data_IF_201199793057
#
_entry.id   IF_201199793057
#
_cell.length_a   1.000
_cell.length_b   1.000
_cell.length_c   1.000
_cell.angle_alpha   90.00
_cell.angle_beta   90.00
_cell.angle_gamma   90.00
#
_symmetry.space_group_name_H-M   'P 1'
#
loop_
_entity.id
_entity.type
_entity.pdbx_description
1 polymer ?
#
# COMPACT_ATOMS: atom_id res chain seq x y z
N UNK A 1 -18.75 26.30 13.81
CA UNK A 1 -17.75 25.80 13.73
C UNK A 1 -17.51 24.64 13.18
N UNK A 2 -16.60 24.83 11.90
CA UNK A 2 -15.94 23.20 11.14
C UNK A 2 -14.83 23.20 12.18
N UNK A 3 -14.67 21.75 11.96
CA UNK A 3 -13.89 20.70 12.90
C UNK A 3 -12.73 20.58 11.61
N UNK A 4 -12.09 20.82 10.97
CA UNK A 4 -10.83 20.96 10.33
C UNK A 4 -10.05 20.04 10.99
N UNK A 5 -10.16 19.08 11.84
CA UNK A 5 -9.16 18.19 12.55
C UNK A 5 -8.61 17.25 11.51
N UNK A 6 -7.82 17.20 10.50
CA UNK A 6 -7.39 16.20 9.45
C UNK A 6 -7.09 14.62 10.29
N UNK A 7 -7.95 14.51 9.68
CA UNK A 7 -8.08 12.65 10.30
C UNK A 7 -6.61 11.83 10.01
N UNK A 8 -5.57 12.34 10.48
CA UNK A 8 -4.03 11.17 10.38
C UNK A 8 -4.40 9.86 10.50
N UNK A 9 -5.16 9.14 11.89
CA UNK A 9 -5.27 7.90 11.78
C UNK A 9 -5.76 6.73 10.70
N UNK A 10 -4.73 6.46 10.35
CA UNK A 10 -5.00 4.92 9.51
C UNK A 10 -4.71 3.93 9.82
N UNK A 11 -5.90 3.08 10.25
CA UNK A 11 -5.75 1.58 11.11
C UNK A 11 -5.74 1.12 9.85
N UNK A 12 -4.55 -0.23 9.30
CA UNK A 12 -4.31 -0.65 8.55
C UNK A 12 -4.77 -2.28 8.86
N UNK A 13 -5.78 -2.75 8.59
CA UNK A 13 -6.11 -4.41 8.83
C UNK A 13 -5.86 -5.27 7.81
N UNK A 14 -5.02 -5.20 6.98
CA UNK A 14 -4.62 -6.09 5.70
C UNK A 14 -3.36 -6.38 6.65
N UNK A 15 -3.59 -8.16 6.09
CA UNK A 15 -2.78 -9.00 6.70
C UNK A 15 -1.23 -9.17 5.76
N UNK A 16 -0.18 -8.83 7.03
CA UNK A 16 0.89 -8.43 6.38
C UNK A 16 1.47 -9.65 5.28
N UNK A 17 1.40 -10.97 6.46
CA UNK A 17 1.88 -12.11 5.96
C UNK A 17 1.38 -13.18 5.03
N UNK A 18 0.26 -12.81 4.70
CA UNK A 18 -0.80 -13.35 3.24
C UNK A 18 0.13 -12.59 2.13
N UNK A 19 1.16 -11.72 2.44
CA UNK A 19 1.55 -11.33 0.76
C UNK A 19 2.84 -12.21 0.42
N UNK A 20 2.23 -12.15 -1.34
CA UNK A 20 3.34 -13.08 -2.20
C UNK A 20 4.10 -12.15 -2.74
N UNK A 21 4.91 -12.05 -2.82
CA UNK A 21 5.91 -10.87 -3.72
C UNK A 21 7.75 -12.28 -3.99
N UNK A 22 7.40 -11.79 -4.93
CA UNK A 22 8.38 -12.69 -5.60
C UNK A 22 9.83 -12.17 -6.21
N UNK A 23 9.46 -11.02 -6.28
CA UNK A 23 10.85 -10.47 -7.33
C UNK A 23 11.95 -8.61 -5.89
N UNK A 24 10.81 -9.11 -4.92
CA UNK A 24 11.96 -7.87 -4.34
C UNK A 24 11.15 -7.90 -3.01
N UNK A 25 11.42 -7.41 -1.43
CA UNK A 25 10.88 -7.06 -0.22
C UNK A 25 9.80 -6.44 -0.10
N UNK A 26 8.94 -7.34 1.11
CA UNK A 26 7.54 -6.22 1.02
C UNK A 26 8.00 -4.76 1.44
N UNK A 27 8.79 -4.05 2.36
CA UNK A 27 9.19 -2.99 2.47
C UNK A 27 10.14 -2.06 1.42
N UNK A 28 10.22 -2.52 -0.01
CA UNK A 28 10.63 -2.47 -1.16
C UNK A 28 9.53 -2.00 -2.08
N UNK A 29 8.43 -2.62 -1.61
CA UNK A 29 7.34 -2.65 -2.91
C UNK A 29 6.37 -2.15 -2.23
N UNK A 30 6.57 -1.73 -0.82
CA UNK A 30 5.62 -0.76 -0.19
C UNK A 30 6.01 0.65 -0.82
N UNK A 31 7.15 1.18 -0.53
CA UNK A 31 8.10 2.20 -1.00
C UNK A 31 8.00 2.70 -2.45
N UNK A 32 7.87 1.30 -3.29
CA UNK A 32 7.41 1.68 -4.35
C UNK A 32 5.85 1.78 -4.50
N UNK A 33 4.84 1.92 -4.07
CA UNK A 33 3.73 2.24 -3.55
C UNK A 33 3.70 3.93 -3.64
N UNK A 34 4.37 3.60 -2.35
CA UNK A 34 4.63 5.50 -1.55
C UNK A 34 5.22 6.23 -2.84
N UNK A 35 5.95 5.94 -4.02
CA UNK A 35 6.11 6.81 -4.94
C UNK A 35 5.31 6.91 -5.66
N UNK A 36 4.20 6.65 -5.74
CA UNK A 36 2.71 6.40 -6.89
C UNK A 36 3.05 6.67 -8.16
N UNK A 37 4.00 6.00 -8.50
CA UNK A 37 4.46 5.46 -10.03
C UNK A 37 3.82 4.25 -10.23
N UNK A 38 2.92 4.54 -11.09
CA UNK A 38 1.93 3.06 -11.96
C UNK A 38 3.00 1.93 -12.46
N UNK A 39 4.07 2.84 -13.45
CA UNK A 39 5.23 2.06 -13.77
C UNK A 39 6.11 1.06 -12.70
N UNK A 40 6.53 2.08 -11.81
CA UNK A 40 6.81 1.20 -11.16
C UNK A 40 6.02 0.18 -10.38
N UNK A 41 4.66 0.03 -9.96
CA UNK A 41 3.78 -0.73 -8.94
C UNK A 41 4.02 -1.73 -10.17
N UNK A 42 3.46 -1.80 -11.29
CA UNK A 42 3.63 -2.82 -12.52
C UNK A 42 4.69 -3.52 -12.45
N UNK A 43 6.20 -3.18 -11.98
CA UNK A 43 7.34 -4.18 -11.36
C UNK A 43 7.27 -5.00 -10.44
N UNK A 44 5.60 -5.15 -9.53
CA UNK A 44 5.91 -5.71 -8.33
C UNK A 44 5.03 -7.01 -8.46
N UNK A 45 5.77 -8.40 -8.64
CA UNK A 45 5.39 -9.50 -9.30
C UNK A 45 4.91 -10.60 -7.77
N UNK A 46 3.74 -10.84 -8.06
CA UNK A 46 2.71 -11.99 -7.23
C UNK A 46 1.57 -11.05 -6.80
N UNK A 47 1.29 -12.01 -5.49
CA UNK A 47 -0.34 -11.34 -5.02
C UNK A 47 -0.03 -10.55 -3.67
N UNK A 48 -0.27 -9.30 -4.04
CA UNK A 48 -0.13 -8.62 -2.93
C UNK A 48 -1.01 -7.73 -2.63
N UNK A 49 -1.70 -7.04 -1.38
CA UNK A 49 -2.04 -5.83 -0.97
C UNK A 49 -1.39 -5.03 0.01
N UNK A 50 -1.22 -3.68 -0.80
CA UNK A 50 0.15 -2.73 0.38
C UNK A 50 -0.88 -1.33 0.42
N UNK A 51 -0.44 -0.91 1.55
CA UNK A 51 -0.42 0.54 2.09
C UNK A 51 0.76 1.18 2.62
N UNK A 52 0.51 2.31 1.77
CA UNK A 52 1.80 3.13 2.24
C UNK A 52 1.41 4.33 2.58
N UNK A 53 2.06 5.38 3.98
CA UNK A 53 1.10 6.30 3.99
C UNK A 53 2.66 7.27 4.97
N UNK A 54 2.25 8.55 4.26
CA UNK A 54 3.03 9.83 3.80
C UNK A 54 2.44 10.84 4.93
N UNK A 55 2.07 11.47 5.60
CA UNK A 55 1.84 12.35 6.59
C UNK A 55 -0.07 12.13 5.89
N UNK A 56 -0.83 12.66 5.36
CA UNK A 56 -2.42 12.90 5.44
C UNK A 56 -2.25 11.85 4.28
N UNK A 57 -1.43 11.69 2.77
CA UNK A 57 -1.59 11.00 1.58
C UNK A 57 -0.96 9.33 1.64
N UNK A 58 -2.23 8.78 1.65
CA UNK A 58 -2.12 7.05 1.50
C UNK A 58 -2.11 6.76 0.13
N UNK A 59 -1.81 6.44 -0.38
CA UNK A 59 -1.04 5.55 -1.05
C UNK A 59 -1.30 4.12 -1.71
N UNK A 60 -2.55 3.22 -1.86
CA UNK A 60 -3.01 1.81 -1.93
C UNK A 60 -2.76 1.34 -3.08
N UNK A 61 -1.86 0.11 -3.23
CA UNK A 61 -2.36 -1.30 -4.60
C UNK A 61 -2.47 -2.33 -3.96
N UNK A 62 -2.86 -3.18 -5.08
CA UNK A 62 -3.05 -4.64 -5.19
C UNK A 62 -3.16 -5.30 -6.32
N UNK A 63 -2.79 -6.47 -5.82
CA UNK A 63 -2.42 -7.42 -7.44
C UNK A 63 -4.08 -8.09 -7.56
N UNK A 64 -4.35 -8.58 -8.57
CA UNK A 64 -5.79 -9.18 -9.02
C UNK A 64 -6.19 -10.57 -8.09
N UNK A 65 -5.05 -11.43 -7.36
CA UNK A 65 -5.71 -12.09 -6.80
C UNK A 65 -5.25 -12.11 -5.41
N UNK A 66 -4.95 -10.86 -4.46
CA UNK A 66 -4.99 -10.24 -3.79
C UNK A 66 -5.95 -8.76 -3.37
N UNK A 67 -7.72 -8.87 -2.75
CA UNK A 67 -8.21 -8.17 -2.77
C UNK A 67 -8.12 -7.21 -1.11
N UNK A 68 -8.00 -6.01 -1.08
CA UNK A 68 -8.26 -5.52 0.19
C UNK A 68 -9.02 -6.03 1.17
N UNK A 69 -9.96 -6.61 1.58
CA UNK A 69 -10.56 -7.26 2.75
C UNK A 69 -10.10 -7.10 4.19
#
# INVERSE_FOLDING_TARGET
MIHEEYVERLVNLLDADANLIFNMTFEEATEIVGSGSAEQVRQIDGQFALVHKNGTCIRMARSIGRPMR
#
